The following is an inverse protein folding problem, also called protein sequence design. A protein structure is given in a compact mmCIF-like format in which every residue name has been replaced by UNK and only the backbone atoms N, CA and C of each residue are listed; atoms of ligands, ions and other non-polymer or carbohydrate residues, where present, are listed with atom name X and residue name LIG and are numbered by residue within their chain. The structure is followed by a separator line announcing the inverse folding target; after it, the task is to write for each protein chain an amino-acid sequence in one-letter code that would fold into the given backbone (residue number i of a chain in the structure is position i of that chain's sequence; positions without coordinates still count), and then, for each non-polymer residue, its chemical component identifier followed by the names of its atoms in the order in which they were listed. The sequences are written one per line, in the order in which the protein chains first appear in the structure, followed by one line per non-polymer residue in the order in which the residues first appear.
data_IF_612213620827
#
_entry.id   IF_612213620827
#
_cell.length_a   1.000
_cell.length_b   1.000
_cell.length_c   1.000
_cell.angle_alpha   90.00
_cell.angle_beta   90.00
_cell.angle_gamma   90.00
#
_symmetry.space_group_name_H-M   'P 1'
#
loop_
_entity.id
_entity.type
_entity.pdbx_description
1 polymer ?
#
# COMPACT_ATOMS: atom_id res chain seq x y z
N UNK A 1 6.74 12.46 -5.74
CA UNK A 1 6.00 11.31 -5.70
C UNK A 1 7.45 10.39 -5.33
N UNK A 2 8.98 11.06 -5.94
CA UNK A 2 10.27 10.75 -5.68
C UNK A 2 10.41 10.10 -4.17
N UNK A 3 10.16 11.12 -3.12
CA UNK A 3 10.52 11.30 -1.92
C UNK A 3 8.85 9.97 -1.06
N UNK A 4 8.03 9.93 -1.88
CA UNK A 4 6.85 9.24 -1.24
C UNK A 4 7.31 7.65 -1.24
N UNK A 5 7.69 7.16 -2.98
CA UNK A 5 7.88 6.43 -3.32
C UNK A 5 9.17 5.92 -2.02
N UNK A 6 10.55 6.69 -2.21
CA UNK A 6 11.45 6.18 -1.35
C UNK A 6 10.68 5.89 0.70
N UNK A 7 9.55 6.74 0.87
CA UNK A 7 8.93 6.35 2.05
C UNK A 7 8.28 5.01 1.74
N UNK A 8 8.23 4.49 1.13
CA UNK A 8 7.27 3.14 1.07
C UNK A 8 8.58 2.03 1.13
N UNK A 9 9.30 2.36 0.31
CA UNK A 9 9.89 1.31 0.48
C UNK A 9 10.74 1.17 1.66
N UNK A 10 11.27 2.05 2.19
CA UNK A 10 11.46 1.96 3.73
C UNK A 10 10.51 1.35 4.37
N UNK A 11 9.10 1.91 4.61
CA UNK A 11 7.97 0.98 5.36
C UNK A 11 7.92 -0.58 4.99
N UNK A 12 8.13 -0.60 3.66
CA UNK A 12 8.70 -2.29 3.57
C UNK A 12 9.26 -2.97 3.96
N UNK A 13 10.88 -1.96 3.68
CA UNK A 13 11.87 -2.99 4.59
C UNK A 13 11.80 -2.90 6.16
N UNK A 14 11.48 -1.94 6.67
CA UNK A 14 11.11 -1.66 8.15
C UNK A 14 10.21 -2.62 8.47
N UNK A 15 8.93 -2.84 7.72
CA UNK A 15 7.87 -4.42 7.93
C UNK A 15 8.47 -5.50 8.07
N UNK A 16 9.80 -5.93 7.73
CA UNK A 16 10.44 -7.09 7.28
C UNK A 16 11.38 -7.43 8.76
N UNK A 17 11.87 -6.19 9.27
CA UNK A 17 12.75 -6.70 10.74
C UNK A 17 12.88 -5.94 11.49
N UNK A 18 12.26 -6.59 12.85
CA UNK A 18 12.21 -6.05 14.19
C UNK A 18 12.67 -5.10 14.38
N UNK A 19 12.53 -3.70 13.96
CA UNK A 19 13.24 -2.27 14.36
C UNK A 19 12.15 -1.70 15.13
N UNK A 20 11.99 -0.87 16.17
CA UNK A 20 11.15 -0.13 17.53
C UNK A 20 10.94 0.40 16.13
N UNK A 21 9.29 0.78 16.45
CA UNK A 21 8.46 1.84 15.77
C UNK A 21 8.59 2.80 15.49
N UNK A 22 9.53 3.62 16.08
CA UNK A 22 9.64 5.23 15.61
C UNK A 22 10.29 5.00 14.49
N UNK A 23 11.07 4.15 13.64
CA UNK A 23 11.72 4.04 12.46
C UNK A 23 10.55 4.05 11.76
N UNK A 24 9.75 3.37 11.76
CA UNK A 24 8.75 3.01 10.96
C UNK A 24 7.72 4.29 10.99
N UNK A 25 7.89 5.04 12.05
CA UNK A 25 6.63 6.34 12.36
C UNK A 25 7.09 7.48 11.33
N UNK A 26 9.22 7.67 11.65
CA UNK A 26 9.81 8.51 10.67
C UNK A 26 9.21 8.27 9.17
N UNK A 27 9.23 7.13 8.58
CA UNK A 27 8.86 6.73 7.23
C UNK A 27 7.62 7.32 7.14
N UNK A 28 6.58 7.06 7.97
CA UNK A 28 5.24 7.69 7.80
C UNK A 28 5.41 9.22 7.70
N UNK A 29 6.52 10.14 8.54
CA UNK A 29 6.62 11.59 8.21
C UNK A 29 6.77 12.07 7.06
N UNK A 30 7.97 10.83 6.23
CA UNK A 30 8.69 11.50 5.18
C UNK A 30 7.29 11.57 4.05
N UNK A 31 6.94 10.53 4.16
CA UNK A 31 5.85 9.63 2.71
C UNK A 31 4.40 10.83 3.04
N UNK A 32 3.92 11.37 4.35
CA UNK A 32 2.94 12.75 4.87
C UNK A 32 3.65 14.07 3.89
N UNK A 33 4.75 14.26 4.60
CA UNK A 33 5.59 15.71 3.68
C UNK A 33 5.62 15.54 2.11
N UNK A 34 6.15 14.38 1.92
CA UNK A 34 6.00 14.04 -0.10
C UNK A 34 4.51 14.36 -0.58
N UNK A 35 3.41 13.24 0.20
CA UNK A 35 2.48 14.00 -0.23
C UNK A 35 1.57 15.49 0.03
N UNK A 36 1.81 15.76 1.46
CA UNK A 36 1.67 17.73 0.98
C UNK A 36 2.25 17.96 -0.12
N UNK A 37 3.57 17.99 -0.24
CA UNK A 37 4.13 18.80 -1.49
C UNK A 37 3.68 18.65 -2.57
N UNK A 38 2.78 17.62 -2.95
CA UNK A 38 2.41 16.88 -4.44
C UNK A 38 0.99 17.38 -3.95
N UNK A 39 -0.07 16.90 -3.41
CA UNK A 39 -1.28 17.14 -3.61
C UNK A 39 -1.63 18.50 -3.67
N UNK A 40 -1.62 19.61 -2.92
CA UNK A 40 -1.73 20.74 -3.11
C UNK A 40 -1.47 21.19 -3.97
N UNK A 41 -0.60 21.62 -4.57
CA UNK A 41 0.05 22.07 -5.99
C UNK A 41 -0.57 21.36 -7.02
N UNK A 42 -0.77 20.12 -6.66
CA UNK A 42 -0.96 19.16 -7.97
C UNK A 42 -2.84 19.37 -8.17
N UNK A 43 -3.54 19.58 -7.19
CA UNK A 43 -4.88 19.66 -7.05
C UNK A 43 -5.21 20.95 -7.34
N UNK A 44 -4.29 22.11 -7.40
CA UNK A 44 -4.33 23.79 -7.75
C UNK A 44 -4.08 23.97 -9.33
N UNK A 45 -3.25 22.82 -9.67
CA UNK A 45 -2.72 22.47 -11.13
C UNK A 45 -3.91 22.31 -11.89
N UNK A 46 -4.95 21.66 -11.58
CA UNK A 46 -6.04 20.73 -12.11
C UNK A 46 -7.22 21.70 -12.04
N UNK A 47 -7.51 22.36 -11.22
CA UNK A 47 -8.71 23.31 -11.05
C UNK A 47 -8.40 24.40 -12.04
N UNK A 48 -6.97 24.96 -12.28
CA UNK A 48 -6.70 26.01 -13.04
C UNK A 48 -6.48 26.04 -14.27
N UNK A 49 -6.53 24.45 -14.50
CA UNK A 49 -6.32 24.22 -16.08
C UNK A 49 -7.85 24.15 -16.89
N UNK A 50 -8.89 24.99 -16.24
CA UNK A 50 -9.95 25.31 -16.82
C UNK A 50 -10.51 26.82 -16.53
N UNK A 51 -11.08 27.12 -18.08
CA UNK A 51 -11.41 28.97 -17.00
C UNK A 51 -12.05 28.97 -16.07
N UNK A 52 -12.31 30.37 -15.32
CA UNK A 52 -12.60 30.79 -14.57
C UNK A 52 -13.97 30.33 -14.14
N UNK A 53 -15.24 30.61 -15.00
CA UNK A 53 -16.70 30.06 -15.31
C UNK A 53 -16.80 28.42 -14.89
N UNK A 54 -15.68 28.08 -14.90
CA UNK A 54 -15.57 26.32 -15.05
C UNK A 54 -14.89 25.59 -14.37
N UNK A 55 -14.20 26.32 -13.25
CA UNK A 55 -13.38 25.81 -12.13
C UNK A 55 -14.34 24.60 -11.50
N UNK A 56 -15.58 24.82 -10.95
CA UNK A 56 -16.33 24.33 -9.99
C UNK A 56 -16.26 22.41 -11.09
N UNK A 57 -16.43 22.84 -12.00
CA UNK A 57 -16.43 21.33 -13.24
C UNK A 57 -15.30 20.47 -12.89
N UNK A 58 -13.64 21.76 -13.17
CA UNK A 58 -12.92 20.96 -12.85
C UNK A 58 -12.45 20.13 -11.45
N UNK A 59 -12.86 20.87 -10.13
CA UNK A 59 -12.94 20.32 -9.09
C UNK A 59 -13.56 19.10 -8.93
N UNK A 60 -14.91 19.43 -9.64
CA UNK A 60 -15.78 18.07 -9.08
C UNK A 60 -15.02 16.85 -10.03
N UNK A 61 -14.60 16.93 -11.61
CA UNK A 61 -13.85 15.51 -12.01
C UNK A 61 -12.91 14.92 -11.44
N UNK A 62 -12.19 16.12 -10.51
CA UNK A 62 -10.84 16.13 -9.78
C UNK A 62 -11.15 15.17 -8.54
N UNK A 63 -12.44 15.43 -7.81
CA UNK A 63 -12.25 14.82 -6.82
C UNK A 63 -13.41 13.36 -6.83
N UNK A 64 -14.27 13.21 -8.14
CA UNK A 64 -14.47 12.04 -8.51
C UNK A 64 -13.20 10.95 -8.82
N UNK A 65 -12.08 11.89 -9.55
CA UNK A 65 -10.89 11.29 -10.19
C UNK A 65 -10.12 10.48 -8.71
N UNK A 66 -9.93 11.26 -7.69
CA UNK A 66 -9.56 10.80 -6.83
C UNK A 66 -10.24 9.83 -5.62
N UNK A 67 -11.84 9.79 -5.40
CA UNK A 67 -12.47 8.93 -4.79
C UNK A 67 -12.16 7.52 -5.45
N UNK A 68 -12.21 7.42 -6.89
CA UNK A 68 -12.42 5.93 -7.28
C UNK A 68 -10.62 5.83 -7.72
N UNK A 69 -9.60 6.59 -7.52
CA UNK A 69 -8.49 6.19 -7.21
C UNK A 69 -7.71 5.65 -6.51
N UNK A 70 -8.54 6.39 -5.64
CA UNK A 70 -7.94 5.92 -4.14
C UNK A 70 -8.67 4.34 -3.76
N UNK A 71 -9.78 4.52 -3.79
CA UNK A 71 -10.79 3.01 -3.90
C UNK A 71 -10.26 1.63 -5.01
N UNK A 72 -9.78 1.97 -5.80
CA UNK A 72 -8.93 0.87 -6.84
C UNK A 72 -7.65 0.68 -6.25
N UNK A 73 -7.53 1.57 -5.87
CA UNK A 73 -5.53 1.89 -5.50
C UNK A 73 -5.69 1.08 -3.76
N UNK A 74 -6.83 1.12 -3.41
CA UNK A 74 -7.16 0.26 -2.16
C UNK A 74 -7.60 -0.83 -2.26
N UNK A 75 -7.97 -1.25 -2.88
CA UNK A 75 -8.55 -2.63 -3.66
C UNK A 75 -7.30 -3.13 -4.14
N UNK A 76 -6.63 -2.94 -4.63
CA UNK A 76 -5.12 -3.46 -5.84
C UNK A 76 -4.40 -3.67 -4.39
N UNK A 77 -3.65 -2.97 -3.83
CA UNK A 77 -2.88 -3.23 -2.44
C UNK A 77 -3.25 -4.09 -1.73
N UNK A 78 -4.85 -4.26 -1.37
CA UNK A 78 -5.61 -5.17 -0.25
C UNK A 78 -5.60 -6.43 -0.97
N UNK A 79 -5.57 -6.84 -2.61
CA UNK A 79 -5.61 -7.58 -3.33
C UNK A 79 -3.92 -8.55 -3.34
N UNK A 80 -3.41 -7.58 -3.32
CA UNK A 80 -2.08 -8.21 -3.55
C UNK A 80 -1.17 -8.66 -1.87
N UNK A 81 -1.84 -7.66 -0.85
CA UNK A 81 -1.23 -8.13 0.62
C UNK A 81 -1.86 -9.42 0.38
N UNK A 82 -2.96 -9.98 0.39
CA UNK A 82 -3.88 -10.85 0.52
C UNK A 82 -3.31 -12.34 -0.64
N UNK A 83 -2.89 -12.32 -1.62
CA UNK A 83 -2.41 -13.05 -2.77
C UNK A 83 -1.16 -13.34 -2.16
N UNK A 84 -0.29 -12.45 -1.71
CA UNK A 84 1.11 -12.56 -1.12
C UNK A 84 1.14 -13.32 0.08
N UNK A 85 0.01 -13.06 0.86
CA UNK A 85 -0.48 -13.72 2.09
C UNK A 85 -0.50 -15.17 1.96
N UNK A 86 -1.77 -15.54 1.07
CA UNK A 86 -1.97 -16.76 0.99
C UNK A 86 -0.42 -17.25 0.39
N UNK A 87 -0.35 -17.32 -0.06
CA UNK A 87 1.12 -17.67 -0.83
C UNK A 87 2.39 -17.86 -0.14
N UNK A 88 2.17 -17.17 1.10
CA UNK A 88 3.50 -17.25 1.81
C UNK A 88 3.31 -17.79 3.13
N UNK A 89 2.19 -18.04 3.99
CA UNK A 89 1.58 -18.76 4.93
C UNK A 89 1.92 -20.29 5.13
N UNK A 90 1.13 -20.70 3.44
CA UNK A 90 2.01 -22.33 3.42
C UNK A 90 1.13 -22.67 3.54
N UNK A 91 1.86 -24.48 3.82
CA UNK A 91 0.47 -25.42 4.35
C UNK A 91 1.04 -25.11 5.90
N UNK A 92 0.10 -25.23 6.49
CA UNK A 92 0.31 -25.07 7.98
C UNK A 92 0.23 -26.70 8.69
N UNK A 93 1.15 -27.35 8.27
CA UNK A 93 1.06 -29.01 8.91
C UNK A 93 1.04 -28.57 10.05
N UNK A 94 0.04 -30.29 10.52
CA UNK A 94 -0.34 -30.65 11.56
C UNK A 94 -1.70 -29.72 12.19
N UNK A 95 -2.27 -28.85 11.29
CA UNK A 95 -3.40 -28.19 11.55
C UNK A 95 -5.01 -28.97 10.68
N UNK A 96 -6.06 -29.56 10.85
CA UNK A 96 -7.00 -30.08 10.09
C UNK A 96 -7.43 -28.71 8.78
N UNK A 97 -7.41 -29.58 8.07
CA UNK A 97 -7.92 -28.95 6.32
C UNK A 97 -8.43 -27.50 6.99
N UNK A 98 -9.68 -27.76 7.70
CA UNK A 98 -10.50 -26.52 7.61
C UNK A 98 -10.11 -25.19 8.31
N UNK A 99 -9.00 -26.01 9.33
CA UNK A 99 -8.55 -24.57 10.08
C UNK A 99 -7.23 -24.29 9.10
N UNK A 100 -6.32 -24.96 8.16
CA UNK A 100 -5.66 -24.51 7.39
C UNK A 100 -6.62 -23.82 6.12
N UNK A 101 -7.29 -24.35 5.73
CA UNK A 101 -8.03 -23.40 4.83
C UNK A 101 -8.68 -21.97 5.38
N UNK A 102 -9.09 -22.14 6.21
CA UNK A 102 -9.84 -20.75 7.10
C UNK A 102 -8.29 -19.70 7.25
N UNK A 103 -7.10 -20.47 7.96
CA UNK A 103 -6.78 -19.77 8.37
C UNK A 103 -5.10 -19.01 6.90
N UNK A 104 -5.30 -19.27 5.62
CA UNK A 104 -4.77 -19.01 4.57
C UNK A 104 -5.69 -17.81 3.92
N UNK A 105 -7.09 -17.77 4.43
CA UNK A 105 -8.01 -16.45 3.78
C UNK A 105 -7.85 -15.14 4.26
N UNK A 106 -7.00 -15.16 5.32
CA UNK A 106 -6.29 -14.30 5.69
C UNK A 106 -5.40 -13.85 7.19
N UNK A 107 -4.54 -13.33 7.30
CA UNK A 107 -3.88 -12.88 8.73
C UNK A 107 -5.71 -12.31 9.83
N UNK A 108 -6.24 -11.99 9.57
CA UNK A 108 -7.50 -11.75 11.32
C UNK A 108 -7.86 -13.23 10.88
N UNK A 109 -8.34 -13.68 10.27
CA UNK A 109 -8.79 -15.63 10.03
C UNK A 109 -7.63 -16.68 10.74
N UNK A 110 -5.94 -16.16 10.54
CA UNK A 110 -5.73 -16.79 11.14
C UNK A 110 -5.52 -16.50 12.42
N UNK A 111 -5.68 -15.78 13.13
CA UNK A 111 -5.69 -15.02 14.56
C UNK A 111 -6.57 -15.93 15.22
N UNK A 112 -7.98 -16.04 14.51
CA UNK A 112 -9.34 -16.63 15.18
C UNK A 112 -9.03 -17.99 15.54
N UNK A 113 -8.24 -18.69 13.96
CA UNK A 113 -8.05 -19.84 14.33
C UNK A 113 -6.63 -20.48 15.35
N UNK A 114 -5.83 -19.26 15.79
CA UNK A 114 -4.88 -19.29 16.47
C UNK A 114 -5.53 -19.55 18.05
N UNK A 115 -6.38 -18.98 18.00
CA UNK A 115 -6.97 -18.87 19.32
C UNK A 115 -7.48 -20.35 19.80
N UNK A 116 -7.99 -21.14 19.04
CA UNK A 116 -9.01 -22.50 19.53
C UNK A 116 -7.62 -23.48 19.47
N UNK A 117 -6.51 -23.34 19.79
CA UNK A 117 -5.28 -24.39 18.93
C UNK A 117 -4.58 -24.14 20.28
N UNK A 118 -4.05 -25.55 20.77
CA UNK A 118 -3.12 -25.74 21.77
C UNK A 118 -1.79 -24.80 21.42
N UNK A 119 -1.44 -24.44 23.10
CA UNK A 119 -0.26 -23.22 22.99
C UNK A 119 1.33 -23.32 21.77
N UNK A 120 1.31 -24.47 21.10
CA UNK A 120 2.57 -24.86 20.20
C UNK A 120 1.96 -24.42 19.20
N UNK A 121 0.64 -24.87 18.67
CA UNK A 121 0.39 -25.02 17.25
C UNK A 121 0.09 -23.45 17.01
N UNK A 122 -0.51 -22.76 18.08
CA UNK A 122 -0.85 -21.46 17.96
C UNK A 122 0.24 -20.64 18.28
N UNK A 123 1.12 -20.60 18.53
CA UNK A 123 2.46 -19.76 18.42
C UNK A 123 3.17 -20.06 17.25
N UNK A 124 2.82 -21.33 16.93
CA UNK A 124 3.28 -21.51 15.11
C UNK A 124 2.68 -20.97 14.26
N UNK A 125 1.47 -20.55 14.45
CA UNK A 125 0.74 -20.53 13.17
C UNK A 125 0.59 -18.68 13.77
N UNK A 126 0.98 -18.25 14.58
CA UNK A 126 0.69 -16.76 14.89
C UNK A 126 1.86 -16.09 14.10
N UNK A 127 2.94 -16.70 14.29
CA UNK A 127 4.47 -16.43 13.71
C UNK A 127 4.56 -16.55 12.50
N UNK A 128 3.95 -17.80 11.63
CA UNK A 128 4.03 -17.57 10.36
C UNK A 128 3.02 -16.78 9.84
N UNK A 129 1.63 -16.54 10.05
CA UNK A 129 0.58 -15.54 9.51
C UNK A 129 1.21 -14.08 9.48
N UNK A 130 2.13 -13.38 10.86
CA UNK A 130 2.83 -12.49 11.24
C UNK A 130 3.85 -12.22 9.78
N UNK A 131 4.56 -12.92 9.54
CA UNK A 131 5.52 -12.89 8.72
C UNK A 131 4.96 -13.04 7.18
N UNK A 132 3.97 -13.71 7.00
CA UNK A 132 3.66 -13.96 5.63
C UNK A 132 2.61 -12.04 5.27
N UNK A 133 1.88 -11.48 6.67
CA UNK A 133 1.50 -10.90 6.68
C UNK A 133 2.82 -9.56 5.98
N UNK A 134 3.92 -9.38 6.84
CA UNK A 134 4.86 -8.48 6.65
C UNK A 134 5.52 -8.75 5.51
N UNK A 135 5.26 -9.93 4.76
CA UNK A 135 5.86 -9.80 3.19
C UNK A 135 5.23 -9.03 2.34
N UNK A 136 3.75 -9.63 2.62
CA UNK A 136 2.44 -9.37 2.16
C UNK A 136 2.24 -7.82 1.74
N UNK A 137 2.31 -7.14 3.06
CA UNK A 137 2.41 -5.82 3.31
C UNK A 137 3.76 -4.93 1.99
N UNK A 138 4.70 -6.02 2.64
CA UNK A 138 5.71 -4.96 2.08
C UNK A 138 6.08 -5.21 0.27
N UNK A 139 5.21 -6.07 -0.25
CA UNK A 139 4.98 -6.36 -1.69
C UNK A 139 4.10 -5.54 -2.32
N UNK A 140 2.88 -5.20 -1.49
CA UNK A 140 2.23 -4.09 -1.43
C UNK A 140 2.60 -2.65 -1.77
N UNK A 141 3.57 -2.56 -0.98
CA UNK A 141 4.68 -1.45 -0.65
C UNK A 141 5.07 -1.13 -1.79
N UNK A 142 6.35 -1.78 -2.30
CA UNK A 142 7.08 -2.03 -3.55
C UNK A 142 6.09 -1.07 -4.62
N UNK A 143 4.73 -2.53 -5.04
CA UNK A 143 4.23 -1.95 -6.18
C UNK A 143 3.40 -0.49 -6.37
N UNK A 144 3.29 -0.05 -5.00
CA UNK A 144 2.82 1.32 -5.05
C UNK A 144 3.68 2.37 -4.99
N UNK A 145 4.87 2.03 -4.59
CA UNK A 145 5.89 2.53 -4.38
C UNK A 145 6.56 3.21 -6.09
N UNK A 146 6.48 1.56 -7.07
CA UNK A 146 6.41 1.64 -8.58
C UNK A 146 5.55 2.74 -9.30
N UNK A 147 4.57 2.35 -8.78
CA UNK A 147 3.17 3.21 -9.60
C UNK A 147 3.86 4.89 -9.34
N UNK A 148 3.94 5.28 -8.43
CA UNK A 148 4.48 6.47 -7.92
C UNK A 148 5.43 7.00 -8.73
N UNK A 149 6.90 6.15 -8.93
CA UNK A 149 7.41 6.39 -9.99
C UNK A 149 7.40 6.45 -11.37
N UNK A 150 6.33 5.64 -11.95
CA UNK A 150 6.14 5.27 -13.46
C UNK A 150 5.11 6.71 -13.78
N UNK A 151 4.19 7.59 -12.51
CA UNK A 151 3.73 8.52 -12.74
C UNK A 151 4.72 10.12 -12.46
N UNK A 152 5.47 9.81 -12.10
CA UNK A 152 6.83 10.99 -11.76
C UNK A 152 7.62 11.08 -13.37
N UNK A 153 8.08 9.38 -13.96
CA UNK A 153 8.44 10.05 -15.62
C UNK A 153 7.33 9.92 -16.42
N UNK A 154 6.66 9.93 -16.23
CA UNK A 154 5.36 9.83 -17.29
C UNK A 154 5.47 12.01 -17.27
N UNK A 155 5.60 12.34 -15.91
CA UNK A 155 4.84 13.89 -16.15
C UNK A 155 6.20 14.70 -16.13
N UNK A 156 7.78 14.22 -16.23
CA UNK A 156 9.26 14.79 -16.50
C UNK A 156 8.92 14.54 -18.19
N UNK A 157 8.38 13.19 -18.53
CA UNK A 157 8.35 12.92 -20.06
C UNK A 157 7.66 13.85 -21.10
N UNK A 158 6.44 14.57 -20.15
CA UNK A 158 5.60 15.33 -20.62
C UNK A 158 5.65 16.74 -20.48
N UNK A 159 6.65 17.25 -19.63
CA UNK A 159 7.12 18.29 -19.56
C UNK A 159 8.02 18.70 -20.14
N UNK A 160 9.18 17.66 -20.57
CA UNK A 160 10.38 18.42 -21.75
C UNK A 160 9.54 17.68 -22.88
N UNK A 161 8.76 17.69 -23.24
CA UNK A 161 7.70 17.98 -24.45
C UNK A 161 7.00 18.98 -24.87
N UNK A 162 6.58 19.67 -23.64
CA UNK A 162 5.67 21.03 -23.72
C UNK A 162 6.94 22.27 -24.15
N UNK A 163 8.40 21.89 -23.61
CA UNK A 163 9.23 23.38 -23.67
C UNK A 163 9.49 23.25 -24.82
N UNK A 164 9.50 22.57 -25.43
CA UNK A 164 9.85 22.27 -27.13
C UNK A 164 8.70 22.70 -28.69
N UNK A 165 7.24 23.30 -28.02
CA UNK A 165 6.23 23.32 -28.88
C UNK A 165 6.14 25.15 -28.70
#
# INVERSE_FOLDING_TARGET
MTTMAAALLGMGYLGAVDEPLWWFGGTVVVFAFGFGLAATPGTSLIIAGLPEDRRTLSAAVNDVTREVGGALGGAIAASVLLASYSSTVGDLGGLPDQAADRAQEGFVQAMEVAQRLPAAERDRLIEAARNAFADGYSVALVIAAAVLVLGAVALLLRAGRGERA
#
